data_IF_272774499868
#
_entry.id   IF_272774499868
#
_cell.length_a   1.000
_cell.length_b   1.000
_cell.length_c   1.000
_cell.angle_alpha   90.00
_cell.angle_beta   90.00
_cell.angle_gamma   90.00
#
_symmetry.space_group_name_H-M   'P 1'
#
loop_
_entity.id
_entity.type
_entity.pdbx_description
1 polymer ?
#
# COMPACT_ATOMS: atom_id res chain seq x y z
N UNK A 1 3.88 9.21 -18.41
CA UNK A 1 3.21 9.96 -17.45
C UNK A 1 3.79 9.13 -16.02
N UNK A 2 3.68 10.26 -14.93
CA UNK A 2 4.23 9.73 -13.46
C UNK A 2 3.03 8.89 -13.01
N UNK A 3 3.19 8.18 -12.32
CA UNK A 3 2.35 7.00 -11.43
C UNK A 3 2.00 8.84 -10.21
N UNK A 4 0.50 7.61 -9.94
CA UNK A 4 -0.55 8.62 -9.00
C UNK A 4 0.27 8.29 -7.64
N UNK A 5 0.11 9.67 -6.68
CA UNK A 5 0.53 9.17 -5.37
C UNK A 5 -1.08 8.26 -4.78
N UNK A 6 -0.08 7.71 -3.41
CA UNK A 6 -1.27 6.84 -2.82
C UNK A 6 -2.22 7.81 -2.45
N UNK A 7 -2.46 9.17 -2.25
CA UNK A 7 -3.02 9.97 -1.09
C UNK A 7 -4.11 10.42 -2.45
N UNK A 8 -3.52 10.08 -3.75
CA UNK A 8 -4.81 10.87 -4.79
C UNK A 8 -5.47 9.66 -5.10
N UNK A 9 -5.24 8.29 -4.75
CA UNK A 9 -5.99 7.31 -5.25
C UNK A 9 -7.00 6.67 -3.96
N UNK A 10 -5.87 6.75 -3.04
CA UNK A 10 -6.65 5.92 -1.51
C UNK A 10 -6.46 7.14 -0.54
N UNK A 11 -6.78 8.01 -0.53
CA UNK A 11 -6.71 9.06 0.48
C UNK A 11 -7.03 8.56 2.03
N UNK A 12 -8.27 7.92 1.75
CA UNK A 12 -8.77 7.78 3.36
C UNK A 12 -7.83 5.99 3.75
N UNK A 13 -7.47 4.95 2.88
CA UNK A 13 -7.25 3.99 3.07
C UNK A 13 -5.52 4.66 3.60
N UNK A 14 -5.19 5.64 2.88
CA UNK A 14 -3.50 6.26 3.30
C UNK A 14 -3.58 6.54 4.61
N UNK A 15 -4.62 7.31 5.24
CA UNK A 15 -5.07 7.77 6.65
C UNK A 15 -5.28 6.83 7.50
N UNK A 16 -5.78 5.66 7.44
CA UNK A 16 -5.84 4.26 7.85
C UNK A 16 -5.12 3.54 8.28
N UNK A 17 -3.52 3.54 7.34
CA UNK A 17 -2.20 3.03 7.23
C UNK A 17 -1.35 3.71 8.36
N UNK A 18 -1.63 5.03 7.96
CA UNK A 18 -0.15 6.24 9.02
C UNK A 18 -0.99 5.80 10.33
N UNK A 19 -1.92 5.66 10.17
CA UNK A 19 -2.90 5.61 11.53
C UNK A 19 -2.49 4.44 12.76
N UNK A 20 -2.55 3.41 12.07
CA UNK A 20 -2.11 1.82 12.53
C UNK A 20 -0.47 1.79 12.55
N UNK A 21 0.42 2.64 11.74
CA UNK A 21 1.37 2.77 11.64
C UNK A 21 2.11 3.52 13.16
N UNK A 22 1.85 4.41 13.28
CA UNK A 22 1.52 5.02 14.64
C UNK A 22 0.98 4.35 16.06
N UNK A 23 0.39 3.83 16.11
CA UNK A 23 -0.18 2.85 16.84
C UNK A 23 1.03 2.28 17.15
N UNK A 24 1.68 1.43 16.31
CA UNK A 24 2.84 0.41 16.48
C UNK A 24 4.12 1.29 17.37
N UNK A 25 4.32 2.45 16.49
CA UNK A 25 5.42 2.80 16.81
C UNK A 25 5.81 2.95 15.71
N UNK A 26 5.44 3.10 14.62
CA UNK A 26 6.61 3.16 13.42
C UNK A 26 5.86 4.84 12.69
N UNK A 27 6.32 5.79 13.15
CA UNK A 27 6.30 6.69 13.19
C UNK A 27 7.35 6.94 11.69
N UNK A 28 8.05 6.91 11.29
CA UNK A 28 9.12 7.18 10.29
C UNK A 28 8.29 6.44 9.26
N UNK A 29 7.77 5.32 9.10
CA UNK A 29 6.87 4.86 7.71
C UNK A 29 5.76 5.27 7.49
N UNK A 30 5.07 5.93 8.20
CA UNK A 30 3.91 6.68 8.20
C UNK A 30 4.60 7.92 7.56
N UNK A 31 5.48 8.43 7.24
CA UNK A 31 5.67 9.95 7.09
C UNK A 31 6.62 9.28 6.04
N UNK A 32 6.98 8.50 5.33
CA UNK A 32 7.33 7.63 3.84
C UNK A 32 6.44 7.23 3.61
N UNK A 33 5.34 6.62 3.98
CA UNK A 33 4.10 6.27 3.32
C UNK A 33 3.22 7.71 2.39
N UNK A 34 3.28 8.42 3.03
CA UNK A 34 2.92 10.10 2.55
C UNK A 34 3.03 10.57 1.23
N UNK A 35 4.41 10.40 0.42
CA UNK A 35 5.09 10.55 -0.37
C UNK A 35 5.21 9.33 -1.55
N UNK A 36 4.54 8.66 -0.90
CA UNK A 36 4.71 7.21 -2.49
C UNK A 36 3.97 7.43 -3.12
N UNK A 37 4.18 6.60 -4.29
CA UNK A 37 3.43 6.53 -5.24
C UNK A 37 2.82 5.06 -5.61
N UNK A 38 1.60 4.77 -6.28
CA UNK A 38 1.62 3.19 -6.55
C UNK A 38 2.33 3.19 -8.01
N UNK A 39 3.14 2.53 -8.24
CA UNK A 39 4.20 2.12 -9.05
C UNK A 39 3.58 0.83 -10.04
N UNK A 40 2.86 0.21 -9.64
CA UNK A 40 2.16 -1.01 -10.48
C UNK A 40 1.44 -1.61 -9.09
N UNK A 41 0.14 -2.33 -10.04
CA UNK A 41 -0.40 -2.72 -9.25
C UNK A 41 -0.02 -4.57 -9.13
N UNK A 42 -0.61 -5.39 -8.59
CA UNK A 42 -0.39 -6.68 -8.27
C UNK A 42 -1.56 -7.37 -9.43
N UNK A 43 -0.74 -8.25 -9.89
CA UNK A 43 -1.32 -9.30 -11.09
C UNK A 43 -1.49 -10.45 -11.09
N UNK A 44 -1.63 -10.86 -9.61
CA UNK A 44 -1.85 -12.26 -9.28
C UNK A 44 -3.14 -12.75 -9.40
N UNK A 45 -4.18 -12.22 -9.89
CA UNK A 45 -5.72 -12.21 -10.45
C UNK A 45 -6.19 -12.78 -9.21
N UNK A 46 -5.96 -12.95 -8.09
CA UNK A 46 -6.67 -13.17 -7.10
C UNK A 46 -7.63 -12.01 -6.39
N UNK A 47 -9.08 -12.26 -6.51
CA UNK A 47 -9.92 -11.22 -6.15
C UNK A 47 -10.38 -10.70 -5.35
N UNK A 48 -9.38 -11.17 -4.21
CA UNK A 48 -9.33 -10.54 -3.53
C UNK A 48 -8.25 -9.36 -2.89
N UNK A 49 -7.28 -9.86 -3.69
CA UNK A 49 -5.61 -8.97 -3.87
C UNK A 49 -6.31 -7.49 -3.82
N UNK A 50 -5.87 -6.42 -3.51
CA UNK A 50 -5.53 -5.10 -4.16
C UNK A 50 -4.02 -4.44 -4.03
N UNK A 51 -3.16 -5.55 -3.53
CA UNK A 51 -1.79 -4.98 -3.70
C UNK A 51 -1.16 -4.02 -4.62
N UNK A 52 -0.25 -3.46 -4.24
CA UNK A 52 0.49 -2.41 -4.84
C UNK A 52 2.02 -2.45 -4.94
N UNK A 53 2.86 -2.34 -6.20
CA UNK A 53 4.44 -1.95 -5.83
C UNK A 53 4.22 -0.22 -5.31
N UNK A 54 5.49 -0.10 -4.26
CA UNK A 54 5.40 1.34 -4.10
C UNK A 54 7.03 1.89 -4.70
N UNK A 55 7.78 0.74 -5.28
CA UNK A 55 9.37 1.22 -5.85
C UNK A 55 9.33 0.75 -7.21
N UNK A 56 10.07 0.59 -8.20
CA UNK A 56 10.37 0.21 -9.37
C UNK A 56 10.51 -1.61 -9.28
N UNK A 57 11.76 -1.37 -8.32
CA UNK A 57 12.02 -2.64 -8.28
C UNK A 57 11.51 -3.33 -6.76
N UNK A 58 10.89 -4.29 -6.93
CA UNK A 58 10.82 -5.14 -5.16
C UNK A 58 11.85 -6.19 -4.67
N UNK A 59 12.02 -5.75 -3.44
CA UNK A 59 13.07 -7.14 -3.00
C UNK A 59 12.75 -6.72 -1.18
N UNK A 60 11.97 -7.39 -0.83
CA UNK A 60 11.48 -7.69 0.11
C UNK A 60 12.66 -7.74 1.52
N UNK A 61 13.26 -7.03 2.02
CA UNK A 61 13.64 -8.06 3.33
C UNK A 61 13.72 -8.21 4.82
N UNK A 62 12.22 -7.31 4.98
CA UNK A 62 11.40 -7.06 5.88
C UNK A 62 10.02 -6.76 5.93
N UNK A 63 9.03 -7.13 6.69
CA UNK A 63 7.74 -7.18 6.94
C UNK A 63 7.09 -7.46 7.61
N UNK A 64 6.27 -5.47 7.93
CA UNK A 64 5.74 -5.32 9.16
C UNK A 64 4.27 -5.15 9.02
N UNK A 65 3.40 -6.28 9.98
CA UNK A 65 1.88 -6.75 9.87
C UNK A 65 1.57 -5.68 10.56
N UNK A 66 0.05 -5.17 9.82
CA UNK A 66 -0.37 -4.08 10.78
C UNK A 66 -1.78 -5.17 11.03
N UNK A 67 -2.15 -4.54 12.41
CA UNK A 67 -3.74 -4.68 13.09
C UNK A 67 -4.65 -3.95 12.47
N UNK A 68 -5.05 -4.81 10.95
CA UNK A 68 -5.85 -3.40 10.78
C UNK A 68 -7.58 -4.57 10.99
N UNK A 69 -8.59 -3.67 11.26
CA UNK A 69 -9.80 -3.92 11.55
C UNK A 69 -10.62 -5.03 10.11
N UNK A 70 -10.08 -4.69 9.41
CA UNK A 70 -10.22 -5.63 8.30
C UNK A 70 -9.35 -5.86 6.82
N UNK A 71 -9.50 -7.09 6.69
CA UNK A 71 -8.14 -7.80 6.14
C UNK A 71 -7.08 -8.06 6.11
N UNK A 72 -5.89 -8.10 5.36
CA UNK A 72 -4.95 -8.25 6.00
C UNK A 72 -3.88 -7.17 5.48
N UNK A 73 -3.55 -6.69 5.78
CA UNK A 73 -2.27 -5.60 5.77
C UNK A 73 -0.82 -5.59 6.02
N UNK A 74 0.08 -5.93 4.65
CA UNK A 74 1.56 -5.94 5.15
C UNK A 74 2.10 -5.23 4.46
N UNK A 75 3.13 -4.54 5.06
CA UNK A 75 4.01 -3.63 4.73
C UNK A 75 5.75 -4.05 4.41
N UNK A 76 6.03 -3.91 3.19
CA UNK A 76 6.92 -4.80 2.77
C UNK A 76 8.31 -3.84 2.68
N UNK A 77 9.37 -3.78 3.27
CA UNK A 77 10.25 -2.73 3.71
C UNK A 77 11.69 -3.72 2.86
N UNK A 78 12.43 -2.77 1.80
CA UNK A 78 14.00 -2.93 1.64
C UNK A 78 14.53 -3.01 2.23
N UNK A 79 15.90 -3.64 1.70
CA UNK A 79 16.92 -3.72 2.85
C UNK A 79 17.62 -1.59 3.24
N UNK A 80 17.14 -1.19 2.92
CA UNK A 80 17.46 0.67 3.27
C UNK A 80 15.69 0.55 3.96
N UNK A 81 15.33 0.32 4.03
CA UNK A 81 14.12 -0.26 5.23
C UNK A 81 12.91 1.12 4.68
N UNK A 82 13.33 1.01 3.23
CA UNK A 82 12.04 1.61 2.34
C UNK A 82 11.36 1.07 1.99
N UNK A 83 9.55 1.36 1.69
CA UNK A 83 8.78 0.87 1.59
C UNK A 83 9.05 0.13 0.03
N UNK A 84 8.53 -1.00 -0.36
CA UNK A 84 8.72 -1.16 -1.73
C UNK A 84 7.32 -2.18 -2.13
N UNK A 85 6.32 -2.68 -0.99
CA UNK A 85 5.28 -3.29 -1.90
C UNK A 85 4.47 -3.09 -0.46
N UNK A 86 2.82 -3.06 -0.60
CA UNK A 86 2.31 -3.12 0.34
C UNK A 86 0.97 -4.25 -0.09
N UNK A 87 1.24 -5.10 0.79
CA UNK A 87 0.43 -6.66 0.72
C UNK A 87 -1.06 -6.23 1.23
N UNK A 88 -2.35 -6.09 0.44
CA UNK A 88 -3.74 -5.56 1.08
C UNK A 88 -4.35 -7.24 0.32
N UNK A 89 -5.08 -7.66 1.22
CA UNK A 89 -6.01 -8.66 1.30
C UNK A 89 -7.75 -8.30 1.34
N UNK A 90 -8.69 -8.47 1.08
CA UNK A 90 -9.62 -8.69 1.58
C UNK A 90 -10.41 -7.02 2.09
N UNK A 91 -10.06 -6.30 1.14
CA UNK A 91 -10.52 -4.52 1.05
C UNK A 91 -10.84 -4.35 0.36
N UNK A 92 -12.26 -5.06 -0.15
CA UNK A 92 -13.18 -4.51 -1.13
C UNK A 92 -13.22 -3.08 -1.92
N UNK A 93 -13.62 -2.04 -0.71
CA UNK A 93 -13.20 -1.04 -0.67
C UNK A 93 -12.09 -0.34 -1.80
N UNK A 94 -11.13 -0.67 -0.80
CA UNK A 94 -9.21 -0.61 -1.83
C UNK A 94 -9.25 -1.36 -2.98
N UNK A 95 -9.99 -1.93 -3.17
CA UNK A 95 -9.62 -2.96 -4.71
C UNK A 95 -10.84 -1.81 -5.39
N UNK A 96 -12.04 -1.73 -5.15
CA UNK A 96 -12.91 -0.73 -5.77
C UNK A 96 -12.15 0.65 -6.19
N UNK A 97 -11.81 1.15 -5.28
CA UNK A 97 -11.03 2.45 -5.69
C UNK A 97 -9.72 2.47 -7.19
N UNK A 98 -8.79 1.20 -6.93
CA UNK A 98 -8.09 0.49 -7.52
C UNK A 98 -8.19 0.20 -9.03
N UNK A 99 -9.64 -0.24 -8.83
CA UNK A 99 -9.99 -0.71 -10.11
C UNK A 99 -11.01 0.47 -10.81
N UNK A 100 -11.39 1.50 -10.10
CA UNK A 100 -11.86 2.74 -10.75
C UNK A 100 -10.92 3.13 -11.47
N UNK A 101 -9.67 3.72 -10.51
CA UNK A 101 -8.31 4.40 -11.24
C UNK A 101 -8.23 3.95 -12.78
N UNK A 102 -7.68 2.43 -12.53
CA UNK A 102 -7.16 2.06 -13.56
C UNK A 102 -8.44 1.76 -14.93
N UNK A 103 -9.76 1.67 -14.72
CA UNK A 103 -10.59 2.15 -15.49
C UNK A 103 -10.77 3.31 -16.41
N UNK A 104 -10.43 4.15 -15.49
CA UNK A 104 -10.16 5.90 -16.05
C UNK A 104 -9.19 5.80 -17.04
N UNK A 105 -8.23 5.41 -17.09
CA UNK A 105 -7.23 5.83 -17.89
C UNK A 105 -7.12 5.76 -19.28
#
# INVERSE_FOLDING_TARGET
MPTPLISEILPDFLEEVVFLLRQSGDLALGEQLRKLRIESLCDCGHEECSSFATAAEVKVDRTVELQAMEGVLLIDLNAEEQICFIEILGRPDVKYLLDDYTERR
#
